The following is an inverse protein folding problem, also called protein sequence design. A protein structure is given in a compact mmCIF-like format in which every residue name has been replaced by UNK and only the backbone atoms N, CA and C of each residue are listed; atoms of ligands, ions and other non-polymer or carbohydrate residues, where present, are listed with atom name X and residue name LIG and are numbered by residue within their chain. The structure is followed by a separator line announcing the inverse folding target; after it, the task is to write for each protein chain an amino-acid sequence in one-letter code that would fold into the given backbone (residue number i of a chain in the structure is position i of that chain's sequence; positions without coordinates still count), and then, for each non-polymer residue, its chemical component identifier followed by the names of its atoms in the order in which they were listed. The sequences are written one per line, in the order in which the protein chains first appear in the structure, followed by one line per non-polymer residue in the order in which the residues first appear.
data_IF_542404794679
#
_entry.id   IF_542404794679
#
_cell.length_a   1.000
_cell.length_b   1.000
_cell.length_c   1.000
_cell.angle_alpha   90.00
_cell.angle_beta   90.00
_cell.angle_gamma   90.00
#
_symmetry.space_group_name_H-M   'P 1'
#
loop_
_entity.id
_entity.type
_entity.pdbx_description
1 polymer ?
#
# COMPACT_ATOMS: atom_id res chain seq x y z
N UNK A 1 -10.72 -21.94 4.22
CA UNK A 1 -10.20 -22.27 5.22
C UNK A 1 -8.75 -22.53 4.95
N UNK A 2 -8.32 -20.99 4.55
CA UNK A 2 -6.47 -20.96 4.45
C UNK A 2 -5.80 -19.31 5.18
N UNK A 3 -6.83 -18.78 5.73
CA UNK A 3 -6.33 -17.53 6.50
C UNK A 3 -6.18 -17.23 7.72
N UNK A 4 -5.43 -18.56 8.01
CA UNK A 4 -4.91 -18.38 9.76
C UNK A 4 -3.45 -19.05 9.15
N UNK A 5 -2.43 -19.06 8.44
CA UNK A 5 -1.20 -19.24 8.37
C UNK A 5 0.11 -18.85 7.63
N UNK A 6 -0.86 -17.40 7.10
CA UNK A 6 -0.20 -16.21 6.68
C UNK A 6 0.03 -15.10 7.86
N UNK A 7 -1.17 -15.23 8.83
CA UNK A 7 -1.02 -14.28 9.86
C UNK A 7 -0.64 -14.67 11.32
N UNK A 8 0.53 -13.86 11.52
CA UNK A 8 1.08 -13.57 12.64
C UNK A 8 1.70 -12.48 13.34
N UNK A 9 0.05 -11.93 14.20
CA UNK A 9 -0.06 -10.56 14.54
C UNK A 9 1.15 -9.96 15.24
N UNK A 10 2.21 -10.89 16.26
CA UNK A 10 3.61 -10.56 16.94
C UNK A 10 4.54 -10.76 15.90
N UNK A 11 4.52 -10.89 14.67
CA UNK A 11 5.94 -10.88 14.06
C UNK A 11 5.61 -9.40 13.27
N UNK A 12 4.98 -9.21 12.71
CA UNK A 12 4.03 -8.05 12.06
C UNK A 12 4.10 -6.81 12.94
N UNK A 13 4.03 -6.63 13.94
CA UNK A 13 2.84 -5.63 15.04
C UNK A 13 4.53 -5.49 15.79
N UNK A 14 4.59 -3.68 16.17
CA UNK A 14 5.88 -3.40 17.25
C UNK A 14 5.33 -3.74 18.42
N UNK A 15 6.63 -4.54 19.13
CA UNK A 15 6.18 -5.14 21.06
C UNK A 15 5.50 -4.24 21.58
N UNK A 16 6.19 -2.87 21.08
CA UNK A 16 5.87 -1.30 22.47
C UNK A 16 3.99 -1.06 22.32
N UNK A 17 3.46 -1.11 22.98
CA UNK A 17 2.16 -0.34 23.20
C UNK A 17 1.72 0.77 23.09
N UNK A 18 2.68 1.74 22.80
CA UNK A 18 2.92 2.94 22.78
C UNK A 18 2.99 3.35 20.91
N UNK A 19 3.18 2.67 20.17
CA UNK A 19 4.02 2.37 19.04
C UNK A 19 2.57 1.73 18.45
N UNK A 20 1.90 0.66 18.75
CA UNK A 20 0.45 0.58 18.41
C UNK A 20 -0.15 1.58 18.18
N UNK A 21 -0.90 2.63 19.33
CA UNK A 21 -1.66 3.62 19.20
C UNK A 21 -1.35 4.65 17.75
N UNK A 22 -0.03 4.85 18.34
CA UNK A 22 0.48 5.73 17.45
C UNK A 22 0.30 5.53 15.31
N UNK A 23 0.31 4.00 15.26
CA UNK A 23 0.05 3.41 13.82
C UNK A 23 -1.05 3.14 13.64
N UNK A 24 -2.43 2.94 14.39
CA UNK A 24 -3.03 2.74 14.70
C UNK A 24 -3.78 3.95 14.10
N UNK A 25 -3.73 5.19 15.09
CA UNK A 25 -3.87 6.57 14.20
C UNK A 25 -3.63 7.08 13.48
N UNK A 26 -2.14 6.79 12.78
CA UNK A 26 -1.41 7.10 11.27
C UNK A 26 -2.67 6.37 10.43
N UNK A 27 -2.90 4.95 10.64
CA UNK A 27 -3.86 4.27 9.64
C UNK A 27 -4.63 4.88 9.46
N UNK A 28 -5.54 5.56 10.44
CA UNK A 28 -6.88 5.92 9.62
C UNK A 28 -7.01 7.30 9.34
N UNK A 29 -6.10 7.94 9.83
CA UNK A 29 -6.21 9.39 8.79
C UNK A 29 -5.90 9.43 7.89
N UNK A 30 -5.14 7.95 7.35
CA UNK A 30 -4.85 7.57 5.54
C UNK A 30 -6.16 7.22 5.10
N UNK A 31 -6.53 6.61 5.58
CA UNK A 31 -7.32 5.44 5.24
C UNK A 31 -9.15 6.97 5.17
N UNK A 32 -9.45 7.63 6.39
CA UNK A 32 -9.79 8.70 6.19
C UNK A 32 -9.58 9.65 5.18
N UNK A 33 -8.97 9.87 4.60
CA UNK A 33 -8.66 10.90 3.38
C UNK A 33 -8.30 9.91 1.80
N UNK A 34 -8.11 8.98 2.07
CA UNK A 34 -8.60 8.05 0.51
C UNK A 34 -9.70 7.70 0.44
N UNK A 35 -10.82 7.38 0.98
CA UNK A 35 -11.89 6.80 0.82
C UNK A 35 -12.34 8.06 0.88
N UNK A 36 -12.40 8.99 0.59
CA UNK A 36 -13.33 10.51 -0.13
C UNK A 36 -13.07 10.38 -1.47
N UNK A 37 -12.40 10.00 -2.31
CA UNK A 37 -12.42 9.87 -4.06
C UNK A 37 -13.98 9.35 -4.75
N UNK A 38 -14.49 9.96 -5.48
CA UNK A 38 -15.87 9.46 -6.42
C UNK A 38 -15.40 8.37 -7.24
N UNK A 39 -14.70 7.01 -6.89
CA UNK A 39 -15.07 5.81 -7.85
C UNK A 39 -15.71 5.25 -6.89
N UNK A 40 -16.94 5.19 -6.44
CA UNK A 40 -17.84 4.43 -5.93
C UNK A 40 -18.88 4.09 -6.35
N UNK A 41 -19.13 2.76 -7.36
CA UNK A 41 -20.41 2.75 -7.41
C UNK A 41 -20.42 1.38 -6.62
N UNK A 42 -21.40 1.68 -5.55
CA UNK A 42 -21.86 0.84 -4.48
C UNK A 42 -22.19 -0.94 -4.69
N UNK A 43 -21.79 -1.76 -4.20
CA UNK A 43 -22.06 -3.24 -4.42
C UNK A 43 -21.40 -3.82 -5.07
N UNK A 44 -20.65 -3.13 -6.11
CA UNK A 44 -19.43 -3.38 -6.99
C UNK A 44 -18.45 -4.68 -6.83
N UNK A 45 -18.12 -5.89 -7.57
CA UNK A 45 -16.98 -6.81 -7.19
C UNK A 45 -15.81 -5.92 -7.52
N UNK A 46 -15.41 -4.84 -8.42
CA UNK A 46 -14.66 -3.90 -8.25
C UNK A 46 -14.37 -2.92 -7.05
N UNK A 47 -15.54 -2.28 -6.60
CA UNK A 47 -15.21 -1.80 -5.18
C UNK A 47 -14.61 -2.51 -4.67
N UNK A 48 -15.11 -4.09 -4.18
CA UNK A 48 -14.69 -4.61 -3.22
C UNK A 48 -13.03 -5.26 -3.34
N UNK A 49 -12.66 -5.14 -4.37
CA UNK A 49 -10.79 -5.80 -5.20
C UNK A 49 -10.10 -4.22 -5.00
N UNK A 50 -10.69 -2.92 -5.03
CA UNK A 50 -10.05 -1.67 -4.74
C UNK A 50 -9.86 -1.26 -3.86
N UNK A 51 -10.34 -1.69 -2.74
CA UNK A 51 -10.66 -1.06 -1.32
C UNK A 51 -9.58 -2.39 -0.69
N UNK A 52 -9.58 -3.71 -0.69
CA UNK A 52 -8.82 -4.47 -0.46
C UNK A 52 -7.85 -4.48 -0.42
N UNK A 53 -7.05 -4.50 -1.73
CA UNK A 53 -5.78 -4.08 -2.46
C UNK A 53 -5.31 -2.81 -1.60
N UNK A 54 -5.92 -1.97 -1.68
CA UNK A 54 -5.22 -0.71 -1.83
C UNK A 54 -5.22 -0.27 0.20
N UNK A 55 -6.33 -0.71 0.62
CA UNK A 55 -6.42 -0.68 2.10
C UNK A 55 -4.96 -1.23 2.68
N UNK A 56 -4.52 -2.71 2.35
CA UNK A 56 -3.32 -3.87 2.21
C UNK A 56 -2.36 -2.75 1.98
N UNK A 57 -2.26 -2.41 1.06
CA UNK A 57 -0.95 -1.31 0.68
C UNK A 57 -0.62 -0.25 1.61
N UNK A 58 -1.78 0.88 1.67
CA UNK A 58 -1.42 1.59 2.78
C UNK A 58 -1.18 1.64 4.06
N UNK A 59 -1.57 0.16 4.66
CA UNK A 59 -1.49 -0.75 5.93
C UNK A 59 0.32 -0.89 5.83
N UNK A 60 0.61 -1.53 4.88
CA UNK A 60 2.24 -1.86 5.01
C UNK A 60 2.85 -0.60 4.57
N UNK A 61 2.77 0.04 3.57
CA UNK A 61 3.36 1.79 3.27
C UNK A 61 4.00 2.53 5.10
N UNK A 62 2.84 2.56 5.74
CA UNK A 62 2.77 3.47 7.05
C UNK A 62 3.37 2.61 8.21
N UNK A 63 3.29 0.77 7.97
CA UNK A 63 4.11 0.48 8.88
C UNK A 63 6.10 0.25 8.13
N UNK A 64 6.43 0.04 7.39
CA UNK A 64 7.42 0.38 6.80
C UNK A 64 8.39 1.62 6.87
N UNK A 65 7.10 3.38 6.82
CA UNK A 65 7.62 3.87 7.19
C UNK A 65 7.92 4.61 8.56
N UNK A 66 7.31 4.04 9.54
CA UNK A 66 7.48 4.05 11.24
C UNK A 66 8.88 3.14 11.57
N UNK A 67 8.86 1.90 10.90
CA UNK A 67 10.35 1.25 11.07
C UNK A 67 11.26 1.97 10.67
N UNK A 68 11.58 2.95 9.65
CA UNK A 68 12.48 3.26 9.40
C UNK A 68 12.40 4.96 9.64
N UNK A 69 12.53 5.60 10.41
CA UNK A 69 12.51 6.48 10.39
C UNK A 69 13.14 7.96 9.53
N UNK A 70 14.34 7.74 9.24
CA UNK A 70 15.20 8.31 8.30
C UNK A 70 14.27 8.49 6.64
N UNK A 71 13.89 7.48 6.55
CA UNK A 71 13.11 7.48 4.71
C UNK A 71 11.64 8.29 5.20
N UNK A 72 11.07 8.33 6.25
CA UNK A 72 9.73 9.02 6.84
C UNK A 72 10.48 10.78 6.94
N UNK A 73 11.44 10.77 7.23
CA UNK A 73 11.83 12.24 7.47
C UNK A 73 12.18 13.03 5.57
N UNK A 74 12.54 11.70 5.07
CA UNK A 74 13.31 12.39 3.58
C UNK A 74 11.65 12.44 2.83
N UNK A 75 10.41 11.70 2.63
CA UNK A 75 9.64 11.47 2.50
C UNK A 75 9.00 12.72 2.97
N UNK A 76 8.43 13.17 4.24
CA UNK A 76 8.08 14.40 4.87
C UNK A 76 8.43 15.38 4.00
N UNK A 77 9.78 15.71 3.90
CA UNK A 77 10.96 16.87 3.23
C UNK A 77 10.34 16.81 1.64
N UNK A 78 10.13 15.83 1.24
CA UNK A 78 9.50 15.73 -0.32
C UNK A 78 8.37 16.34 -0.22
N UNK A 79 7.36 16.08 0.81
CA UNK A 79 6.04 16.52 0.34
C UNK A 79 5.89 17.95 0.91
N UNK A 80 7.00 18.08 1.61
CA UNK A 80 7.01 19.53 2.73
C UNK A 80 7.32 20.73 1.33
N UNK A 81 8.25 20.44 0.36
CA UNK A 81 8.50 21.04 -0.82
C UNK A 81 7.52 21.31 -1.85
N UNK A 82 7.00 20.06 -2.00
CA UNK A 82 5.31 20.64 -3.04
C UNK A 82 4.84 21.13 -2.50
N UNK A 83 4.11 20.93 -0.64
CA UNK A 83 3.39 22.02 -0.43
C UNK A 83 3.69 23.11 -0.53
N UNK A 84 4.55 23.94 0.16
CA UNK A 84 5.65 25.01 -0.05
C UNK A 84 5.42 25.66 -1.33
N UNK A 85 5.93 24.77 -2.53
CA UNK A 85 5.59 25.18 -3.77
C UNK A 85 4.74 25.66 -4.17
N UNK A 86 3.49 25.12 -3.74
CA UNK A 86 1.33 25.49 -3.52
C UNK A 86 0.79 25.91 -3.23
N UNK A 87 1.49 26.70 -2.59
CA UNK A 87 1.29 28.07 -1.51
C UNK A 87 0.61 27.45 -0.22
N UNK A 88 0.92 26.02 0.15
CA UNK A 88 -0.48 25.39 1.02
C UNK A 88 -1.91 25.28 0.23
N UNK A 89 -1.96 25.35 -0.39
CA UNK A 89 -3.58 25.74 -0.98
C UNK A 89 -3.73 25.31 -2.35
N UNK A 90 -2.90 25.36 -2.54
CA UNK A 90 -3.26 24.69 -4.37
C UNK A 90 -2.97 23.10 -3.99
N UNK A 91 -3.79 22.20 -4.92
CA UNK A 91 -3.77 21.02 -4.99
C UNK A 91 -2.66 20.14 -5.81
N UNK A 92 -2.62 19.08 -5.59
CA UNK A 92 -1.35 18.00 -6.31
C UNK A 92 -1.76 18.11 -7.56
N UNK A 93 -0.83 18.63 -8.25
CA UNK A 93 -0.62 18.46 -9.59
C UNK A 93 -0.30 17.04 -10.33
N UNK A 94 -0.75 16.23 -11.12
CA UNK A 94 -0.57 15.24 -11.70
C UNK A 94 1.51 15.15 -12.36
N UNK A 95 1.57 16.11 -12.80
CA UNK A 95 3.22 16.45 -12.74
C UNK A 95 3.99 16.05 -11.17
N UNK A 96 3.34 17.19 -10.07
CA UNK A 96 3.94 16.51 -9.23
C UNK A 96 4.00 15.41 -8.53
N UNK A 97 3.03 14.93 -8.64
CA UNK A 97 2.21 13.52 -8.20
C UNK A 97 3.63 12.17 -9.35
N UNK A 98 3.85 12.82 -10.59
CA UNK A 98 4.76 12.20 -10.89
C UNK A 98 6.42 12.38 -10.69
N UNK A 99 6.79 13.40 -9.98
CA UNK A 99 8.33 13.84 -9.59
C UNK A 99 8.54 13.87 -7.99
N UNK A 100 7.46 12.93 -7.25
CA UNK A 100 7.52 12.14 -5.49
C UNK A 100 8.40 11.11 -6.09
N UNK A 101 9.93 11.39 -6.64
CA UNK A 101 10.80 10.00 -6.39
C UNK A 101 10.64 9.20 -4.98
N UNK A 102 10.70 9.97 -3.89
CA UNK A 102 10.96 9.17 -2.38
C UNK A 102 9.64 8.66 -2.64
N UNK A 103 8.74 8.91 -2.41
CA UNK A 103 7.22 8.08 -2.02
C UNK A 103 6.61 7.83 -3.29
N UNK A 104 7.98 7.54 -4.32
CA UNK A 104 7.12 6.42 -5.47
C UNK A 104 7.87 5.38 -5.15
N UNK A 105 9.37 5.74 -4.36
CA UNK A 105 10.37 3.86 -4.40
C UNK A 105 9.33 3.54 -2.82
N UNK A 106 9.31 4.71 -2.32
CA UNK A 106 8.71 4.11 -0.83
C UNK A 106 7.26 2.83 -1.36
N UNK A 107 6.15 2.84 -2.04
CA UNK A 107 5.14 2.54 -2.50
C UNK A 107 5.81 1.37 -2.97
N UNK A 108 6.65 1.53 -3.83
CA UNK A 108 7.04 0.21 -4.80
C UNK A 108 7.99 -0.77 -3.71
N UNK A 109 8.69 -0.52 -3.51
CA UNK A 109 9.58 -1.47 -2.10
C UNK A 109 8.39 -1.76 -1.28
N UNK A 110 7.52 -1.24 -0.89
CA UNK A 110 6.55 -1.34 0.36
C UNK A 110 5.64 -2.76 -0.55
N UNK A 111 5.18 -2.47 -1.69
CA UNK A 111 4.75 -3.38 -2.38
C UNK A 111 5.20 -4.75 -2.45
N UNK A 112 6.80 -4.36 -3.09
CA UNK A 112 7.56 -5.71 -2.79
C UNK A 112 7.82 -6.49 -2.19
N UNK A 113 7.88 -6.06 -0.85
CA UNK A 113 7.78 -6.35 0.82
C UNK A 113 6.17 -7.30 1.05
N UNK A 114 5.37 -6.34 1.03
CA UNK A 114 4.01 -6.85 1.35
C UNK A 114 3.56 -8.28 0.87
N UNK A 115 4.21 -8.47 -0.03
CA UNK A 115 3.13 -9.24 -1.26
C UNK A 115 1.78 -9.42 -1.34
N UNK A 116 0.86 -8.35 -1.23
CA UNK A 116 -0.74 -8.15 -0.76
C UNK A 116 -1.29 -9.27 -1.94
N UNK A 117 -1.04 -9.68 -3.39
CA UNK A 117 -1.52 -10.85 -3.72
C UNK A 117 -0.11 -11.95 -4.00
N UNK A 118 -0.61 -13.07 -3.28
CA UNK A 118 0.57 -14.19 -3.19
C UNK A 118 0.35 -14.61 -4.34
N UNK A 119 -0.19 -15.56 -5.18
CA UNK A 119 -0.52 -16.36 -6.38
C UNK A 119 -2.05 -15.86 -7.70
N UNK A 120 -1.96 -15.49 -8.21
CA UNK A 120 -2.86 -15.25 -8.99
C UNK A 120 -3.22 -16.66 -9.77
N UNK A 121 -4.49 -16.71 -9.86
CA UNK A 121 -4.76 -18.20 -10.64
C UNK A 121 -5.16 -18.03 -12.11
N UNK A 122 -4.66 -19.30 -12.60
CA UNK A 122 -4.53 -19.67 -14.32
C UNK A 122 -5.03 -20.84 -14.28
N UNK A 123 -5.74 -20.92 -15.15
CA UNK A 123 -6.03 -22.35 -15.73
C UNK A 123 -5.70 -22.43 -17.63
N UNK A 124 -5.23 -23.12 -17.76
CA UNK A 124 -4.22 -24.00 -18.86
C UNK A 124 -5.91 -23.83 -19.96
N UNK A 125 -6.21 -23.11 -21.23
CA UNK A 125 -7.03 -23.51 -21.89
C UNK A 125 -6.73 -24.31 -22.96
N UNK A 126 -5.66 -24.41 -23.10
CA UNK A 126 -4.93 -25.59 -24.15
C UNK A 126 -3.93 -26.17 -23.73
N UNK A 127 -3.12 -27.31 -23.55
CA UNK A 127 -2.12 -28.00 -23.83
C UNK A 127 -0.68 -27.42 -23.55
N UNK A 128 -0.08 -27.18 -22.88
CA UNK A 128 1.23 -26.32 -22.37
C UNK A 128 2.19 -27.20 -22.33
N UNK A 129 3.42 -26.80 -23.33
CA UNK A 129 4.90 -27.21 -22.57
C UNK A 129 5.51 -26.36 -22.32
N UNK A 130 6.08 -26.52 -20.89
CA UNK A 130 7.22 -25.41 -20.49
C UNK A 130 8.21 -26.16 -19.72
N UNK A 131 9.23 -26.05 -20.18
CA UNK A 131 10.65 -26.51 -19.58
C UNK A 131 10.58 -28.01 -19.44
N UNK A 132 9.91 -28.78 -20.74
CA UNK A 132 9.82 -30.53 -20.41
C UNK A 132 8.59 -30.99 -20.13
N UNK A 133 7.59 -29.84 -19.33
CA UNK A 133 7.05 -30.44 -18.53
C UNK A 133 5.68 -29.82 -19.07
N UNK A 134 4.31 -31.19 -19.41
CA UNK A 134 3.11 -30.14 -20.19
C UNK A 134 2.12 -30.63 -19.24
N UNK A 135 1.36 -29.83 -19.46
CA UNK A 135 -0.05 -29.46 -18.16
C UNK A 135 0.11 -28.29 -17.01
N UNK A 136 0.58 -27.33 -17.44
CA UNK A 136 0.98 -26.58 -16.27
C UNK A 136 -0.22 -25.77 -16.08
#
# INVERSE_FOLDING_TARGET
MWWHLSWNPHKFWPSKLRSREELKKNYHIVDAGYNSFPTCIPGTQYKKALLDTTTSAMKWVVKYLHDEPKLLESVKAEQKAIHNSNEGNIPLSWDQTRNMRITHRVVLESLRMASIISFPFREAIIDVEYKGKKNI
#
